data_IF_014078989459
#
_entry.id   IF_014078989459
#
_cell.length_a   1.000
_cell.length_b   1.000
_cell.length_c   1.000
_cell.angle_alpha   90.00
_cell.angle_beta   90.00
_cell.angle_gamma   90.00
#
_symmetry.space_group_name_H-M   'P 1'
#
loop_
_entity.id
_entity.type
_entity.pdbx_description
1 polymer ?
#
# COMPACT_ATOMS: atom_id res chain seq x y z
N UNK A 1 -33.72 -25.27 -50.37
CA UNK A 1 -32.62 -26.00 -49.52
C UNK A 1 -31.77 -26.73 -50.53
N UNK A 2 -30.81 -26.65 -50.76
CA UNK A 2 -30.26 -28.01 -50.87
C UNK A 2 -28.58 -27.37 -50.80
N UNK A 3 -27.60 -28.41 -50.99
CA UNK A 3 -26.01 -27.78 -50.75
C UNK A 3 -24.84 -28.72 -51.50
N UNK A 4 -23.82 -27.95 -51.71
CA UNK A 4 -22.41 -28.49 -52.01
C UNK A 4 -22.53 -28.35 -53.74
N UNK A 5 -21.39 -28.37 -54.49
CA UNK A 5 -19.68 -28.40 -54.36
C UNK A 5 -19.11 -27.78 -54.88
N UNK A 6 -18.00 -27.09 -54.34
CA UNK A 6 -16.84 -26.40 -54.89
C UNK A 6 -16.06 -27.38 -55.00
N UNK A 7 -14.81 -27.41 -55.76
CA UNK A 7 -13.33 -28.05 -55.64
C UNK A 7 -12.74 -27.55 -55.75
N UNK A 8 -11.97 -26.99 -54.82
CA UNK A 8 -10.32 -26.65 -54.83
C UNK A 8 -9.07 -27.19 -54.60
N UNK A 9 -8.08 -27.26 -55.58
CA UNK A 9 -7.16 -28.07 -55.54
C UNK A 9 -6.31 -27.42 -54.63
N UNK A 10 -5.53 -27.81 -53.53
CA UNK A 10 -4.14 -27.97 -52.71
C UNK A 10 -3.32 -28.13 -53.64
N UNK A 11 -1.87 -27.10 -54.00
CA UNK A 11 -0.94 -27.74 -53.60
C UNK A 11 -0.47 -26.09 -53.92
N UNK A 12 0.76 -25.82 -52.88
CA UNK A 12 2.28 -25.20 -52.92
C UNK A 12 3.07 -25.05 -51.34
N UNK A 13 3.96 -25.14 -51.40
CA UNK A 13 4.71 -25.37 -50.32
C UNK A 13 6.48 -25.03 -50.33
N UNK A 14 7.33 -24.15 -49.25
CA UNK A 14 8.46 -23.76 -49.23
C UNK A 14 8.77 -22.21 -49.94
N UNK A 15 8.87 -21.68 -48.26
CA UNK A 15 10.09 -20.48 -48.30
C UNK A 15 10.95 -19.70 -49.51
N UNK A 16 10.96 -18.98 -49.44
CA UNK A 16 12.09 -17.97 -49.57
C UNK A 16 12.16 -16.86 -48.69
N UNK A 17 13.44 -16.69 -48.33
CA UNK A 17 14.47 -14.83 -47.74
C UNK A 17 15.09 -14.41 -48.20
N UNK A 18 15.76 -13.66 -48.95
CA UNK A 18 15.84 -12.51 -47.30
C UNK A 18 15.81 -10.81 -47.87
N UNK A 19 15.86 -10.48 -47.07
CA UNK A 19 16.73 -8.71 -47.29
C UNK A 19 16.49 -7.69 -47.91
N UNK A 20 15.81 -6.51 -46.98
CA UNK A 20 15.73 -4.87 -47.00
C UNK A 20 17.03 -4.82 -48.16
N UNK A 21 17.35 -3.28 -48.33
CA UNK A 21 16.12 -2.38 -48.79
C UNK A 21 15.98 -1.13 -49.60
N UNK A 22 14.70 -0.89 -49.87
CA UNK A 22 14.68 0.44 -50.44
C UNK A 22 12.89 1.06 -50.39
N UNK A 23 12.72 2.25 -49.91
CA UNK A 23 12.96 3.70 -50.36
C UNK A 23 12.34 4.54 -51.46
N UNK A 24 12.24 5.51 -51.75
CA UNK A 24 11.48 6.04 -52.62
C UNK A 24 10.32 5.35 -53.37
N UNK A 25 8.83 6.06 -53.35
CA UNK A 25 8.70 7.47 -53.57
C UNK A 25 7.79 7.18 -54.88
N UNK A 26 7.20 8.58 -55.20
CA UNK A 26 6.40 8.42 -56.60
C UNK A 26 5.12 7.94 -57.03
N UNK A 27 3.52 8.56 -56.90
CA UNK A 27 3.64 9.88 -57.47
C UNK A 27 1.65 9.82 -57.49
N UNK A 28 1.15 11.14 -57.69
CA UNK A 28 0.36 11.74 -57.96
C UNK A 28 -0.85 10.45 -58.40
N UNK A 29 -2.06 10.57 -57.81
CA UNK A 29 -3.26 11.28 -58.09
C UNK A 29 -4.22 11.05 -59.00
N UNK A 30 -5.28 10.54 -58.10
CA UNK A 30 -6.72 10.75 -59.60
C UNK A 30 -8.21 11.35 -58.69
N UNK A 31 -8.53 11.92 -58.62
CA UNK A 31 -9.35 13.69 -58.19
C UNK A 31 -10.63 13.45 -58.25
N UNK A 32 -11.46 13.99 -57.90
CA UNK A 32 -13.25 14.26 -57.56
C UNK A 32 -13.91 12.87 -56.95
N UNK A 33 -14.83 13.30 -55.42
CA UNK A 33 -15.41 12.40 -55.48
C UNK A 33 -16.30 13.33 -54.01
N UNK A 34 -16.82 14.49 -54.20
CA UNK A 34 -17.43 15.67 -53.29
C UNK A 34 -18.22 14.92 -52.79
N UNK A 35 -18.13 15.10 -51.49
CA UNK A 35 -19.24 15.60 -51.05
C UNK A 35 -18.66 16.38 -48.74
N UNK A 36 -20.00 17.50 -48.34
CA UNK A 36 -19.02 18.26 -47.48
C UNK A 36 -20.48 18.77 -46.40
N UNK A 37 -20.46 18.23 -45.57
CA UNK A 37 -21.42 18.84 -44.46
C UNK A 37 -21.18 18.83 -43.35
N UNK A 38 -20.83 20.26 -42.76
CA UNK A 38 -20.68 20.86 -41.38
C UNK A 38 -19.57 20.52 -40.57
N UNK A 39 -18.59 21.72 -40.83
CA UNK A 39 -17.62 22.18 -39.63
C UNK A 39 -17.31 23.37 -39.38
N UNK A 40 -17.21 24.14 -38.53
CA UNK A 40 -16.98 25.52 -38.23
C UNK A 40 -17.43 26.45 -38.41
N UNK A 41 -17.94 27.33 -37.61
CA UNK A 41 -17.91 28.77 -36.74
C UNK A 41 -16.58 28.69 -35.91
N UNK A 42 -14.94 29.25 -36.28
CA UNK A 42 -14.66 30.74 -37.09
C UNK A 42 -15.22 31.79 -36.30
N UNK A 43 -14.39 32.95 -35.55
CA UNK A 43 -13.16 33.83 -36.22
C UNK A 43 -11.76 34.11 -35.35
N UNK A 44 -10.95 35.09 -35.39
CA UNK A 44 -10.08 35.23 -36.31
C UNK A 44 -8.74 36.05 -35.72
N UNK A 45 -7.40 36.23 -35.91
CA UNK A 45 -6.19 35.72 -36.36
C UNK A 45 -5.41 36.91 -37.17
N UNK A 46 -4.32 36.45 -37.88
CA UNK A 46 -2.99 37.22 -38.37
C UNK A 46 -2.86 38.79 -37.34
N UNK A 47 -1.37 38.89 -37.67
CA UNK A 47 -0.57 38.31 -38.71
C UNK A 47 1.26 38.27 -38.56
N UNK A 48 2.29 38.13 -38.63
CA UNK A 48 2.50 37.60 -40.19
C UNK A 48 4.07 37.53 -40.90
N UNK A 49 4.69 36.59 -41.28
CA UNK A 49 5.74 36.93 -42.06
C UNK A 49 7.16 37.15 -41.52
N UNK A 50 8.42 35.86 -41.89
CA UNK A 50 9.28 36.15 -41.27
C UNK A 50 10.23 36.19 -43.00
N UNK A 51 11.02 36.98 -43.13
CA UNK A 51 11.83 36.77 -44.26
C UNK A 51 13.19 36.57 -44.36
N UNK A 52 13.39 35.95 -45.30
CA UNK A 52 14.85 35.28 -45.16
C UNK A 52 16.12 35.91 -46.16
N UNK A 53 17.15 36.63 -45.31
CA UNK A 53 18.45 36.83 -45.89
C UNK A 53 19.41 36.68 -44.31
N UNK A 54 20.56 36.41 -44.94
CA UNK A 54 21.51 35.81 -45.78
C UNK A 54 22.65 35.59 -45.57
N UNK A 55 23.91 34.80 -46.35
CA UNK A 55 25.67 34.91 -46.59
C UNK A 55 26.05 34.06 -45.13
N UNK A 56 26.31 33.01 -45.25
CA UNK A 56 28.14 32.90 -45.13
C UNK A 56 28.84 33.31 -43.66
N UNK A 57 29.07 32.24 -42.97
CA UNK A 57 30.54 32.35 -43.09
C UNK A 57 31.50 31.12 -41.43
N UNK A 58 32.11 30.80 -41.92
CA UNK A 58 33.25 30.56 -40.68
C UNK A 58 33.42 30.42 -39.31
N UNK A 59 33.61 29.19 -38.67
CA UNK A 59 33.59 28.99 -37.39
C UNK A 59 35.27 30.12 -37.09
N UNK A 60 34.86 29.96 -35.49
CA UNK A 60 36.23 30.60 -34.58
C UNK A 60 36.33 29.66 -32.96
N UNK A 61 36.85 29.69 -32.58
CA UNK A 61 37.56 28.56 -31.58
C UNK A 61 37.53 29.13 -30.21
N UNK A 62 37.58 28.45 -28.98
CA UNK A 62 38.59 29.31 -27.60
C UNK A 62 37.37 29.79 -26.58
N UNK A 63 37.06 29.57 -25.66
CA UNK A 63 38.31 28.94 -24.29
C UNK A 63 37.63 28.54 -23.23
N UNK A 64 37.72 27.84 -22.45
CA UNK A 64 37.93 27.55 -20.84
C UNK A 64 37.48 28.26 -20.10
N UNK A 65 36.95 28.29 -19.25
CA UNK A 65 36.31 28.42 -17.93
C UNK A 65 35.90 27.40 -17.02
N UNK A 66 36.27 26.70 -16.53
CA UNK A 66 35.60 26.04 -15.01
C UNK A 66 35.73 27.23 -14.03
N UNK A 67 34.62 26.83 -13.01
CA UNK A 67 34.56 27.48 -12.03
C UNK A 67 33.99 26.53 -10.51
N UNK A 68 34.58 26.59 -10.17
CA UNK A 68 34.35 25.59 -8.47
C UNK A 68 33.85 26.83 -7.78
N UNK A 69 32.59 26.74 -7.47
CA UNK A 69 32.33 27.79 -5.88
C UNK A 69 32.07 26.87 -5.14
N UNK A 70 32.29 27.21 -3.83
CA UNK A 70 32.35 26.17 -2.50
C UNK A 70 31.02 26.50 -1.68
N UNK A 71 30.43 25.44 -1.59
CA UNK A 71 28.91 25.99 -0.67
C UNK A 71 29.46 25.84 0.61
N UNK A 72 29.53 26.82 1.50
CA UNK A 72 29.94 26.73 2.76
C UNK A 72 28.86 26.06 3.67
N UNK A 73 30.14 25.36 4.79
CA UNK A 73 28.96 24.73 6.00
C UNK A 73 28.22 25.52 6.56
N UNK A 74 26.82 24.71 6.40
CA UNK A 74 25.89 25.60 7.02
C UNK A 74 25.59 24.67 8.37
N UNK A 75 25.35 25.56 9.35
CA UNK A 75 25.83 24.65 11.11
C UNK A 75 24.27 24.52 11.35
N UNK A 76 23.69 24.09 10.32
CA UNK A 76 21.60 23.64 10.90
C UNK A 76 21.69 22.84 11.80
N UNK A 77 21.73 23.54 13.14
CA UNK A 77 21.18 22.55 14.53
C UNK A 77 19.85 21.75 13.74
N UNK A 78 20.00 20.55 14.18
CA UNK A 78 18.78 19.41 14.07
C UNK A 78 17.65 19.51 15.08
N UNK A 79 17.23 20.81 15.27
CA UNK A 79 15.80 21.09 15.97
C UNK A 79 15.12 19.95 15.34
N UNK A 80 14.80 18.74 17.14
CA UNK A 80 14.08 17.73 16.57
C UNK A 80 12.52 17.76 16.27
N UNK A 81 12.56 17.34 15.01
CA UNK A 81 11.15 17.35 14.48
C UNK A 81 10.11 17.19 15.60
N UNK A 82 9.21 18.15 15.94
CA UNK A 82 8.32 18.03 16.82
C UNK A 82 7.15 17.04 16.67
N UNK A 83 6.21 16.45 17.44
CA UNK A 83 5.78 15.20 17.41
C UNK A 83 3.92 15.64 15.99
N UNK A 84 4.62 15.67 15.03
CA UNK A 84 3.57 14.93 13.69
C UNK A 84 2.58 13.95 14.04
N UNK A 85 1.95 13.71 15.43
CA UNK A 85 1.13 12.63 15.33
C UNK A 85 0.09 13.24 15.77
N UNK A 86 -0.68 14.01 14.38
CA UNK A 86 -1.71 14.84 14.12
C UNK A 86 -2.70 14.90 14.23
N UNK A 87 -4.12 15.30 14.19
CA UNK A 87 -5.29 14.46 14.60
C UNK A 87 -5.97 13.77 13.72
N UNK A 88 -5.62 12.93 13.14
CA UNK A 88 -5.97 11.73 12.39
C UNK A 88 -7.31 10.70 13.27
N UNK A 89 -8.08 11.19 13.35
CA UNK A 89 -9.05 10.93 14.27
C UNK A 89 -9.64 9.50 12.97
N UNK A 90 -9.22 8.67 14.07
CA UNK A 90 -9.74 6.91 13.68
C UNK A 90 -10.97 6.48 13.57
N UNK A 91 -11.69 7.38 14.21
CA UNK A 91 -13.31 7.07 13.68
C UNK A 91 -13.79 7.69 12.44
N UNK A 92 -13.07 8.85 11.90
CA UNK A 92 -13.47 9.50 10.81
C UNK A 92 -13.08 9.07 9.55
N UNK A 93 -11.90 7.70 9.55
CA UNK A 93 -11.72 7.10 8.56
C UNK A 93 -12.39 6.43 8.39
N UNK A 94 -13.45 6.20 7.39
CA UNK A 94 -14.29 5.24 6.85
C UNK A 94 -13.70 4.49 6.25
N UNK A 95 -14.19 3.38 5.88
CA UNK A 95 -14.04 2.34 4.51
C UNK A 95 -15.20 1.70 4.26
N UNK A 96 -14.98 2.53 2.90
CA UNK A 96 -16.14 2.48 2.06
C UNK A 96 -16.46 1.06 1.35
N UNK A 97 -17.24 0.77 2.38
CA UNK A 97 -18.24 -1.12 1.79
C UNK A 97 -18.78 -0.80 0.64
N UNK A 98 -18.17 -0.62 -0.35
CA UNK A 98 -18.49 -1.17 -1.80
C UNK A 98 -18.73 -2.37 -2.27
N UNK A 99 -20.15 -2.55 -2.51
CA UNK A 99 -20.43 -3.63 -2.57
C UNK A 99 -19.81 -4.30 -3.97
N UNK A 100 -18.43 -4.45 -3.56
CA UNK A 100 -17.55 -5.15 -4.36
C UNK A 100 -18.02 -6.96 -4.55
N UNK A 101 -18.56 -7.52 -5.26
CA UNK A 101 -18.80 -8.98 -5.38
C UNK A 101 -17.94 -9.86 -5.15
N UNK A 102 -18.41 -10.21 -3.60
CA UNK A 102 -17.42 -11.60 -3.00
C UNK A 102 -17.37 -12.27 -4.21
N UNK A 103 -15.65 -12.89 -4.89
CA UNK A 103 -15.33 -13.74 -5.91
C UNK A 103 -16.09 -14.45 -6.14
N UNK A 104 -17.21 -14.60 -7.22
CA UNK A 104 -18.47 -15.30 -7.18
C UNK A 104 -18.12 -17.09 -7.15
N UNK A 105 -18.33 -17.62 -5.92
CA UNK A 105 -18.67 -18.79 -5.25
C UNK A 105 -17.97 -18.64 -3.71
N UNK A 106 -17.08 -17.46 -3.51
CA UNK A 106 -16.65 -17.41 -2.04
C UNK A 106 -18.05 -16.90 -1.25
N UNK A 107 -18.73 -17.59 -0.66
CA UNK A 107 -19.59 -17.47 0.61
C UNK A 107 -18.76 -16.85 1.67
N UNK A 108 -19.11 -15.76 2.50
CA UNK A 108 -18.21 -16.01 4.04
C UNK A 108 -18.49 -17.19 4.55
N UNK A 109 -17.33 -17.41 4.54
CA UNK A 109 -16.68 -19.10 5.24
C UNK A 109 -16.80 -19.10 6.87
N UNK A 110 -17.23 -19.71 7.49
CA UNK A 110 -17.52 -19.97 8.58
C UNK A 110 -16.08 -19.38 9.19
N UNK A 111 -15.30 -18.71 9.52
CA UNK A 111 -14.17 -18.50 10.81
C UNK A 111 -14.02 -18.98 12.48
N UNK A 112 -14.81 -20.18 11.84
CA UNK A 112 -15.30 -21.14 13.37
C UNK A 112 -14.57 -22.22 13.31
N UNK A 113 -13.44 -22.70 12.18
CA UNK A 113 -13.45 -24.22 11.64
C UNK A 113 -11.89 -24.30 11.11
N UNK A 114 -11.09 -23.37 11.42
CA UNK A 114 -9.43 -23.41 11.19
C UNK A 114 -8.62 -23.38 12.41
N UNK A 115 -9.19 -24.34 13.28
CA UNK A 115 -8.75 -24.57 14.54
C UNK A 115 -8.63 -26.45 15.01
N UNK A 116 -7.53 -26.88 15.58
CA UNK A 116 -7.50 -28.22 15.01
C UNK A 116 -7.33 -28.61 13.42
N UNK A 117 -5.96 -28.91 13.01
CA UNK A 117 -4.89 -29.11 13.81
C UNK A 117 -3.76 -28.49 13.64
N UNK A 118 -3.04 -28.33 14.31
CA UNK A 118 -1.50 -27.66 14.54
C UNK A 118 -0.55 -28.10 14.88
N UNK A 119 -0.69 -29.47 14.18
CA UNK A 119 0.52 -30.18 15.21
C UNK A 119 1.51 -30.89 13.41
N UNK A 120 2.63 -29.54 12.97
CA UNK A 120 3.21 -29.39 11.82
C UNK A 120 3.69 -28.51 11.50
N UNK A 121 4.87 -28.10 11.97
CA UNK A 121 5.92 -27.10 11.82
C UNK A 121 5.78 -26.45 10.69
N UNK A 122 4.30 -25.94 10.13
CA UNK A 122 4.38 -25.73 8.82
C UNK A 122 4.66 -23.78 8.29
N UNK A 123 5.81 -23.29 9.14
CA UNK A 123 6.36 -22.12 8.61
C UNK A 123 7.45 -21.97 7.76
N UNK A 124 8.31 -23.25 7.42
CA UNK A 124 9.59 -23.57 7.24
C UNK A 124 9.57 -23.38 5.32
N UNK A 125 8.27 -23.62 4.88
CA UNK A 125 7.95 -23.05 3.38
C UNK A 125 7.35 -22.26 2.67
N UNK A 126 8.15 -21.00 2.77
CA UNK A 126 7.60 -19.83 1.82
C UNK A 126 8.56 -19.98 0.59
N UNK A 127 7.16 -19.61 -0.51
CA UNK A 127 7.71 -19.50 -1.51
C UNK A 127 8.80 -18.95 -2.30
N UNK A 128 9.94 -19.24 -3.16
CA UNK A 128 11.23 -18.32 -3.10
C UNK A 128 10.35 -17.06 -4.35
N UNK A 129 10.22 -16.05 -3.69
CA UNK A 129 10.27 -14.83 -4.54
C UNK A 129 10.35 -14.69 -6.15
N UNK A 130 9.32 -14.52 -6.68
CA UNK A 130 9.03 -14.06 -7.96
C UNK A 130 8.95 -12.48 -8.14
N UNK A 131 8.32 -11.68 -7.40
CA UNK A 131 8.02 -10.25 -7.27
C UNK A 131 8.85 -9.49 -6.97
N UNK A 132 9.56 -8.60 -7.38
CA UNK A 132 10.36 -7.53 -6.22
C UNK A 132 10.13 -6.39 -6.69
N UNK A 133 9.11 -5.35 -6.47
CA UNK A 133 8.67 -4.45 -5.87
C UNK A 133 9.75 -3.56 -4.92
N UNK A 134 9.88 -2.13 -5.60
CA UNK A 134 11.10 -1.46 -5.41
C UNK A 134 10.29 0.06 -4.79
N UNK A 135 8.89 -0.15 -4.55
CA UNK A 135 8.40 1.10 -3.76
C UNK A 135 6.98 0.70 -3.46
N UNK A 136 6.10 1.26 -2.69
CA UNK A 136 4.88 1.10 -1.96
C UNK A 136 3.74 0.84 -3.30
N UNK A 137 4.32 2.04 -4.63
CA UNK A 137 3.15 1.61 -5.84
C UNK A 137 3.18 0.23 -6.90
N UNK A 138 4.69 -0.02 -7.06
CA UNK A 138 5.11 -1.20 -6.95
C UNK A 138 3.88 -2.15 -6.36
N UNK A 139 4.12 -2.51 -4.82
CA UNK A 139 3.75 -3.03 -4.48
C UNK A 139 2.03 -3.44 -4.10
N UNK A 140 1.73 -2.16 -4.41
CA UNK A 140 0.26 -2.28 -4.39
C UNK A 140 -0.65 -2.64 -5.82
N UNK A 141 0.51 -2.50 -6.83
CA UNK A 141 -0.04 -3.31 -7.94
C UNK A 141 0.21 -5.15 -7.79
N UNK A 142 0.92 -5.26 -7.21
CA UNK A 142 0.87 -6.60 -6.78
C UNK A 142 -0.06 -7.36 -5.92
N UNK A 143 -0.49 -6.55 -5.00
CA UNK A 143 -1.56 -6.99 -3.94
C UNK A 143 -2.98 -6.59 -4.54
N UNK A 144 -2.86 -5.87 -5.34
CA UNK A 144 -4.49 -5.64 -6.25
C UNK A 144 -4.67 -7.09 -7.57
N UNK A 145 -4.11 -7.64 -7.43
CA UNK A 145 -3.96 -9.11 -8.36
C UNK A 145 -3.82 -10.30 -7.47
N UNK A 146 -4.81 -10.49 -6.99
CA UNK A 146 -5.59 -11.87 -6.44
C UNK A 146 -5.03 -13.24 -6.58
N UNK A 147 -4.68 -13.43 -7.73
CA UNK A 147 -4.34 -14.36 -7.91
C UNK A 147 -2.21 -14.88 -7.54
N UNK A 148 -1.90 -13.81 -7.34
CA UNK A 148 -0.31 -13.39 -7.00
C UNK A 148 -1.05 -14.23 -5.10
N UNK A 149 0.06 -15.46 -5.10
CA UNK A 149 0.19 -15.35 -3.64
C UNK A 149 0.94 -14.17 -3.32
N UNK A 150 1.17 -13.61 -1.90
CA UNK A 150 1.93 -12.83 -1.41
C UNK A 150 3.23 -13.31 -1.06
N UNK A 151 3.33 -14.21 -0.34
CA UNK A 151 4.59 -15.09 -0.25
C UNK A 151 5.55 -15.23 -1.62
N UNK A 152 5.01 -15.02 -2.80
CA UNK A 152 5.68 -14.75 -3.82
C UNK A 152 6.57 -13.46 -4.06
N UNK A 153 6.00 -12.58 -3.19
CA UNK A 153 6.86 -10.70 -2.84
C UNK A 153 7.74 -10.62 -2.27
N UNK A 154 8.90 -10.56 -2.82
CA UNK A 154 10.33 -10.00 -1.64
C UNK A 154 9.42 -8.52 -1.63
N UNK A 155 9.29 -8.15 -0.43
CA UNK A 155 9.18 -6.81 0.50
C UNK A 155 9.82 -6.11 0.74
N UNK A 156 11.55 -6.90 1.17
CA UNK A 156 12.83 -6.65 1.81
C UNK A 156 13.08 -4.94 1.45
N UNK A 157 12.80 -4.45 -0.08
CA UNK A 157 13.30 -3.44 0.03
C UNK A 157 12.08 -2.10 0.53
N UNK A 158 11.20 -2.62 0.99
CA UNK A 158 9.55 -1.34 1.56
C UNK A 158 9.90 -0.86 2.95
N UNK A 159 10.05 0.00 2.34
CA UNK A 159 10.45 0.79 4.05
C UNK A 159 9.00 1.04 4.67
N UNK A 160 7.80 1.30 3.97
CA UNK A 160 6.68 2.17 4.38
C UNK A 160 5.47 0.96 3.72
N UNK A 161 4.51 0.76 4.70
CA UNK A 161 3.71 -0.23 4.72
C UNK A 161 1.94 0.70 5.11
N UNK A 162 2.14 2.21 4.82
CA UNK A 162 1.44 2.62 5.55
C UNK A 162 -0.15 2.65 4.30
N UNK A 163 -1.56 2.10 4.85
CA UNK A 163 -2.56 2.17 4.20
C UNK A 163 -2.36 0.64 3.06
N UNK A 164 -1.01 -0.04 3.54
CA UNK A 164 -0.65 -0.61 2.73
C UNK A 164 -1.91 -1.47 1.42
N UNK A 165 -3.06 -2.03 2.05
CA UNK A 165 -4.13 -2.44 1.84
C UNK A 165 -5.40 -1.96 1.29
N UNK A 166 -5.10 -0.39 1.48
CA UNK A 166 -6.16 0.29 0.39
C UNK A 166 -5.61 1.02 -0.80
N UNK A 167 -7.06 1.60 -1.65
CA UNK A 167 -6.78 2.56 -2.56
C UNK A 167 -7.10 4.05 -1.41
N UNK A 168 -7.41 4.59 -2.33
CA UNK A 168 -7.92 6.09 -1.60
C UNK A 168 -8.66 7.00 -2.27
N UNK A 169 -10.20 6.77 -2.04
CA UNK A 169 -11.11 8.26 -3.33
C UNK A 169 -11.46 9.30 -1.87
N UNK A 170 -11.60 10.10 -2.97
CA UNK A 170 -12.21 11.46 -2.23
C UNK A 170 -13.73 11.42 -2.37
N UNK A 171 -14.39 12.41 -1.63
CA UNK A 171 -15.79 12.33 -1.75
C UNK A 171 -16.12 13.83 -2.38
N UNK A 172 -16.71 13.74 -3.47
CA UNK A 172 -16.71 14.77 -4.62
C UNK A 172 -17.76 15.52 -3.75
N UNK A 173 -18.60 15.85 -2.95
CA UNK A 173 -19.23 16.42 -1.86
C UNK A 173 -18.74 17.22 -0.89
N UNK A 174 -17.54 16.09 -0.51
CA UNK A 174 -16.90 16.68 0.72
C UNK A 174 -15.43 16.16 1.34
N UNK A 175 -14.19 17.31 0.79
CA UNK A 175 -13.09 16.53 0.10
C UNK A 175 -12.37 16.65 1.46
N UNK A 176 -12.73 16.89 2.80
CA UNK A 176 -12.46 16.45 3.86
C UNK A 176 -12.46 14.91 4.48
N UNK A 177 -13.47 14.41 3.48
CA UNK A 177 -13.84 13.22 3.72
C UNK A 177 -12.73 11.94 2.91
N UNK A 178 -11.68 11.61 3.43
CA UNK A 178 -10.95 10.42 2.84
C UNK A 178 -11.54 8.87 2.95
N UNK A 179 -12.24 8.15 2.07
CA UNK A 179 -12.59 6.76 1.71
C UNK A 179 -11.86 5.72 1.76
N UNK A 180 -11.13 4.69 2.68
CA UNK A 180 -10.33 3.83 2.35
C UNK A 180 -11.11 2.87 1.84
N UNK A 181 -10.38 1.99 0.71
CA UNK A 181 -11.35 0.53 -0.59
C UNK A 181 -10.21 -0.18 -0.20
N UNK A 182 -10.66 -1.21 0.02
CA UNK A 182 -9.88 -2.37 0.15
C UNK A 182 -9.34 -2.97 -1.06
N UNK A 183 -8.32 -3.42 -1.37
CA UNK A 183 -7.52 -3.84 -2.56
C UNK A 183 -7.59 -5.38 -3.03
N UNK A 184 -7.97 -6.42 -1.52
CA UNK A 184 -7.19 -7.88 -2.11
C UNK A 184 -8.41 -8.24 -0.43
N UNK A 185 -9.14 -9.16 -0.56
CA UNK A 185 -9.27 -9.65 0.62
C UNK A 185 -8.76 -11.32 1.13
N UNK A 186 -7.75 -11.97 0.32
CA UNK A 186 -6.94 -13.18 0.65
C UNK A 186 -5.66 -13.41 0.63
N UNK A 187 -5.38 -13.06 1.71
CA UNK A 187 -3.89 -12.68 2.62
C UNK A 187 -2.70 -13.72 2.57
N UNK A 188 -3.14 -15.10 1.89
CA UNK A 188 -2.39 -16.07 1.89
C UNK A 188 -0.62 -15.55 1.27
N UNK A 189 0.06 -16.40 2.51
CA UNK A 189 1.44 -16.26 2.12
C UNK A 189 2.28 -14.60 2.82
N UNK A 190 1.39 -14.12 3.30
CA UNK A 190 1.99 -12.51 4.22
C UNK A 190 2.52 -12.99 5.38
N UNK A 191 2.42 -14.21 5.75
CA UNK A 191 3.45 -14.93 6.91
C UNK A 191 5.17 -14.72 6.52
N UNK A 192 5.22 -14.72 5.09
CA UNK A 192 6.20 -15.07 4.41
C UNK A 192 7.32 -13.51 4.22
N UNK A 193 6.98 -12.22 4.50
CA UNK A 193 7.08 -11.09 4.28
C UNK A 193 8.43 -10.64 5.60
N UNK A 194 9.08 -10.50 4.41
CA UNK A 194 10.93 -9.58 5.21
C UNK A 194 9.85 -7.93 5.30
N UNK A 195 9.69 -7.70 6.77
CA UNK A 195 9.31 -6.54 7.17
C UNK A 195 10.33 -5.84 7.73
N UNK A 196 11.33 -6.08 7.52
CA UNK A 196 12.80 -5.91 8.75
C UNK A 196 13.42 -4.22 8.76
N UNK A 197 12.63 -4.15 7.09
CA UNK A 197 13.65 -2.68 6.84
C UNK A 197 11.75 -1.73 6.87
N UNK A 198 10.73 -2.02 7.32
CA UNK A 198 9.40 -0.94 7.59
C UNK A 198 9.96 0.29 8.72
N UNK A 199 8.91 1.06 8.52
CA UNK A 199 8.90 2.10 9.27
C UNK A 199 7.77 2.29 9.55
N UNK A 200 6.51 2.46 9.15
CA UNK A 200 5.42 2.93 8.98
C UNK A 200 4.85 1.75 8.74
N UNK A 201 3.78 0.91 9.86
CA UNK A 201 2.39 0.03 9.52
C UNK A 201 1.19 1.00 10.19
N UNK A 202 1.10 2.15 9.46
CA UNK A 202 -0.01 2.58 9.47
C UNK A 202 -1.49 2.31 9.27
N UNK A 203 -2.14 2.55 9.19
CA UNK A 203 -3.79 1.83 8.69
C UNK A 203 -3.69 0.11 8.03
N UNK A 204 -2.63 -0.02 8.19
CA UNK A 204 -2.20 -1.94 7.35
C UNK A 204 -3.58 -2.77 7.28
N UNK A 205 -3.98 -3.17 8.26
CA UNK A 205 -5.32 -3.96 8.09
C UNK A 205 -6.64 -2.83 8.74
N UNK A 206 -6.57 -2.04 8.94
CA UNK A 206 -7.73 -1.50 9.42
C UNK A 206 -9.22 -1.80 8.61
N UNK A 207 -9.87 -2.42 9.64
CA UNK A 207 -11.19 -2.68 9.61
C UNK A 207 -11.23 -3.53 8.16
N UNK A 208 -10.25 -4.13 8.16
CA UNK A 208 -10.41 -5.94 6.85
C UNK A 208 -10.61 -7.05 8.16
N UNK A 209 -12.44 -6.84 8.20
CA UNK A 209 -13.63 -7.29 9.50
C UNK A 209 -12.66 -8.96 9.30
N UNK A 210 -12.20 -9.61 8.75
CA UNK A 210 -12.07 -10.87 8.41
C UNK A 210 -10.61 -11.05 8.54
N UNK A 211 -9.70 -9.98 8.67
CA UNK A 211 -8.38 -10.54 8.61
C UNK A 211 -7.90 -11.40 9.99
N UNK A 212 -7.17 -12.83 10.35
CA UNK A 212 -6.58 -13.26 10.82
C UNK A 212 -5.49 -13.88 10.46
N UNK A 213 -4.82 -13.58 9.56
CA UNK A 213 -3.76 -14.30 9.43
C UNK A 213 -2.27 -13.83 10.17
N UNK A 214 -1.42 -15.23 10.65
CA UNK A 214 -0.40 -15.23 11.11
C UNK A 214 0.52 -14.31 11.21
N UNK A 215 1.08 -13.29 12.24
CA UNK A 215 2.15 -12.20 11.24
C UNK A 215 3.47 -12.13 12.53
N UNK A 216 3.31 -13.30 13.38
CA UNK A 216 4.23 -13.55 14.72
C UNK A 216 5.75 -13.52 14.82
N UNK A 217 5.97 -14.27 13.20
CA UNK A 217 7.23 -13.96 12.41
C UNK A 217 7.78 -13.17 11.80
N UNK A 218 7.61 -12.06 11.99
CA UNK A 218 7.92 -10.83 11.39
C UNK A 218 8.63 -10.37 12.25
N UNK A 219 9.63 -9.30 11.72
CA UNK A 219 10.71 -8.49 12.46
C UNK A 219 10.38 -7.47 12.03
N UNK A 220 9.16 -7.24 13.09
CA UNK A 220 9.09 -5.51 13.32
C UNK A 220 10.08 -4.45 14.04
N UNK A 221 11.32 -5.43 14.53
CA UNK A 221 12.38 -4.37 15.14
C UNK A 221 12.74 -2.79 14.66
N UNK A 222 12.18 -2.68 13.30
CA UNK A 222 12.88 -1.34 12.66
C UNK A 222 11.13 -0.31 12.81
N UNK A 223 10.36 -0.72 12.72
CA UNK A 223 8.99 -0.12 12.98
C UNK A 223 9.21 1.16 14.33
N UNK A 224 8.41 1.87 13.36
CA UNK A 224 8.57 3.35 14.42
C UNK A 224 6.72 4.04 14.57
N UNK A 225 5.63 3.18 13.69
CA UNK A 225 4.67 3.66 13.91
C UNK A 225 4.20 2.64 13.09
N UNK A 226 2.89 2.35 14.31
CA UNK A 226 1.85 1.59 14.51
C UNK A 226 0.27 1.84 14.22
N UNK A 227 0.27 3.03 14.04
CA UNK A 227 -1.07 3.93 14.54
C UNK A 227 -2.69 2.94 13.43
N UNK A 228 -3.51 2.56 14.38
CA UNK A 228 -4.51 1.71 14.04
C UNK A 228 -4.45 0.73 12.87
N UNK A 229 -3.07 -0.32 13.24
CA UNK A 229 -2.98 -1.28 12.31
C UNK A 229 -3.82 -2.37 12.23
N UNK A 230 -4.74 -2.47 13.26
CA UNK A 230 -5.61 -3.58 13.59
C UNK A 230 -6.83 -2.74 13.86
N UNK A 231 -7.02 -1.79 13.62
CA UNK A 231 -8.08 -1.22 14.03
C UNK A 231 -9.00 -1.33 13.61
N UNK A 232 -10.82 -2.19 13.74
CA UNK A 232 -11.68 -3.04 13.25
C UNK A 232 -11.22 -3.93 12.42
N UNK A 233 -10.10 -4.55 12.36
CA UNK A 233 -10.11 -5.72 12.12
C UNK A 233 -10.81 -6.92 13.11
N UNK A 234 -12.29 -7.18 12.80
CA UNK A 234 -12.58 -7.81 14.32
C UNK A 234 -12.47 -9.45 14.23
N UNK A 235 -11.90 -10.22 13.60
CA UNK A 235 -11.69 -11.49 13.59
C UNK A 235 -10.37 -11.45 13.84
N UNK A 236 -9.52 -10.45 14.01
CA UNK A 236 -8.12 -10.64 14.10
C UNK A 236 -7.49 -11.15 15.81
N UNK A 237 -6.87 -12.31 16.28
CA UNK A 237 -7.15 -12.92 16.99
C UNK A 237 -5.64 -14.12 17.41
N UNK A 238 -4.32 -13.33 15.95
CA UNK A 238 -3.19 -14.05 16.07
C UNK A 238 -1.96 -13.79 17.34
N UNK A 239 -1.09 -14.68 17.33
CA UNK A 239 -0.37 -14.19 18.51
C UNK A 239 0.73 -13.22 17.56
N UNK A 240 1.20 -11.81 19.21
CA UNK A 240 2.60 -11.26 18.22
C UNK A 240 3.50 -11.27 19.65
N UNK A 241 3.64 -11.86 20.17
CA UNK A 241 4.75 -12.05 21.46
C UNK A 241 5.52 -12.11 20.91
N UNK A 242 6.26 -12.59 20.01
CA UNK A 242 7.97 -12.38 19.49
C UNK A 242 8.11 -10.83 19.04
N UNK A 243 7.41 -10.13 18.98
CA UNK A 243 7.30 -8.47 18.24
C UNK A 243 8.11 -7.38 18.88
N UNK A 244 9.13 -7.57 18.32
CA UNK A 244 10.35 -6.66 18.76
C UNK A 244 9.54 -5.18 18.57
N UNK A 245 8.83 -4.56 19.45
CA UNK A 245 8.11 -3.40 19.18
C UNK A 245 9.12 -2.40 20.05
N UNK A 246 10.24 -2.15 20.28
CA UNK A 246 11.28 -1.55 21.38
C UNK A 246 11.44 0.18 20.45
N UNK A 247 11.14 -0.06 19.10
CA UNK A 247 11.46 1.24 18.34
C UNK A 247 10.00 2.20 18.14
N UNK A 248 8.99 1.76 18.71
CA UNK A 248 7.81 1.94 18.36
C UNK A 248 7.70 3.28 19.13
N UNK A 249 6.98 4.33 18.17
CA UNK A 249 6.61 5.76 19.39
C UNK A 249 5.14 5.90 19.30
N UNK A 250 4.20 5.01 17.99
CA UNK A 250 3.19 5.85 18.22
C UNK A 250 2.20 4.66 17.75
N UNK A 251 1.53 3.82 18.87
CA UNK A 251 0.96 2.67 19.17
C UNK A 251 -1.29 3.05 19.53
N UNK A 252 -1.30 4.74 18.63
CA UNK A 252 -2.71 5.22 19.06
C UNK A 252 -3.54 4.31 17.69
N UNK A 253 -4.69 3.76 18.76
CA UNK A 253 -5.80 3.27 18.23
C UNK A 253 -5.03 1.70 17.77
N UNK A 254 -3.91 1.29 18.01
CA UNK A 254 -3.67 -0.19 17.25
C UNK A 254 -4.74 -0.84 16.88
N UNK A 255 -5.50 -1.42 18.07
CA UNK A 255 -6.34 -3.14 18.76
C UNK A 255 -7.72 -1.63 18.39
N UNK A 256 -8.14 -0.59 17.97
CA UNK A 256 -9.20 0.03 17.90
C UNK A 256 -10.77 -0.55 17.72
N UNK A 257 -11.59 -1.46 18.29
CA UNK A 257 -12.42 -2.41 18.02
C UNK A 257 -12.12 -3.68 17.32
N UNK A 258 -10.69 -3.88 17.88
CA UNK A 258 -10.17 -5.45 17.39
C UNK A 258 -11.24 -6.20 18.06
N UNK A 259 -12.50 -6.74 17.64
CA UNK A 259 -13.01 -7.46 18.76
C UNK A 259 -12.48 -8.77 19.10
N UNK A 260 -12.56 -9.99 18.57
CA UNK A 260 -11.63 -11.07 19.16
C UNK A 260 -10.49 -11.18 19.43
N UNK A 261 -9.81 -9.79 19.24
CA UNK A 261 -8.28 -10.00 20.28
C UNK A 261 -8.13 -10.34 21.52
N UNK A 262 -7.53 -11.13 21.52
CA UNK A 262 -6.87 -11.56 23.23
C UNK A 262 -6.16 -12.36 23.72
N UNK A 263 -4.48 -12.10 23.13
CA UNK A 263 -3.12 -12.40 22.77
C UNK A 263 -2.24 -11.53 23.87
N UNK A 264 -1.14 -12.79 24.35
CA UNK A 264 -0.38 -11.69 25.09
C UNK A 264 0.29 -10.70 24.99
N UNK A 265 0.54 -9.45 25.42
CA UNK A 265 1.02 -8.17 25.05
C UNK A 265 2.12 -7.89 26.08
N UNK A 266 2.28 -8.38 27.37
CA UNK A 266 2.62 -8.17 28.64
C UNK A 266 4.19 -8.17 28.16
N UNK A 267 5.08 -9.19 27.38
CA UNK A 267 6.09 -9.32 27.10
C UNK A 267 6.90 -8.12 26.48
N UNK A 268 6.14 -7.39 25.75
CA UNK A 268 6.30 -5.74 24.89
C UNK A 268 7.47 -5.02 25.31
N UNK A 269 7.99 -4.45 25.00
CA UNK A 269 9.13 -3.02 25.00
C UNK A 269 8.30 -1.80 24.97
N UNK A 270 7.70 -1.69 25.88
CA UNK A 270 6.55 -0.45 25.55
C UNK A 270 7.38 0.97 25.88
N UNK A 271 8.39 1.10 26.05
CA UNK A 271 9.45 2.24 26.72
C UNK A 271 9.69 3.60 25.85
N UNK A 272 9.69 3.38 24.42
CA UNK A 272 9.56 4.21 23.17
C UNK A 272 8.33 4.80 23.15
N UNK A 273 7.23 4.32 23.49
CA UNK A 273 6.01 4.50 22.62
C UNK A 273 5.17 5.54 23.60
N UNK A 274 4.99 7.30 22.55
CA UNK A 274 4.64 8.09 23.03
C UNK A 274 3.25 8.11 23.26
N UNK A 275 2.27 7.44 22.23
CA UNK A 275 0.69 7.42 22.46
C UNK A 275 0.58 6.40 22.14
N UNK A 276 -0.90 6.27 22.84
CA UNK A 276 -1.71 4.59 23.21
C UNK A 276 -2.98 5.21 23.08
N UNK A 277 -3.15 6.44 22.89
CA UNK A 277 -4.78 6.86 22.86
C UNK A 277 -5.52 5.90 22.17
N UNK A 278 -7.05 5.61 22.76
CA UNK A 278 -7.43 4.62 22.24
C UNK A 278 -6.70 3.25 21.94
N UNK A 279 -5.78 2.76 22.51
CA UNK A 279 -5.37 1.70 22.07
C UNK A 279 -5.84 0.37 22.10
N UNK A 280 -7.20 0.60 22.89
CA UNK A 280 -8.24 -0.91 23.33
C UNK A 280 -9.02 -0.31 23.05
N UNK A 281 -9.48 0.86 22.52
CA UNK A 281 -10.85 1.10 22.80
C UNK A 281 -11.81 0.32 22.44
N UNK A 282 -13.07 -0.25 22.88
CA UNK A 282 -13.97 -0.73 21.93
C UNK A 282 -13.15 -2.33 22.14
N UNK A 283 -12.54 -2.76 22.60
CA UNK A 283 -12.11 -4.35 22.79
C UNK A 283 -13.00 -5.42 23.93
N UNK A 284 -14.02 -5.96 23.81
CA UNK A 284 -14.94 -6.74 24.45
C UNK A 284 -14.01 -8.27 25.11
N UNK A 285 -13.54 -8.77 23.83
CA UNK A 285 -12.70 -9.92 24.12
C UNK A 285 -11.34 -9.61 25.20
N UNK A 286 -10.40 -8.76 24.98
CA UNK A 286 -8.77 -8.39 25.33
C UNK A 286 -8.97 -8.41 27.21
N UNK A 287 -8.73 -9.30 27.63
CA UNK A 287 -8.61 -9.54 28.96
C UNK A 287 -7.17 -10.03 29.61
N UNK A 288 -6.17 -9.34 28.62
CA UNK A 288 -4.91 -10.05 29.22
C UNK A 288 -3.98 -9.28 30.18
N UNK A 289 -3.06 -9.79 30.84
CA UNK A 289 -3.04 -8.83 32.39
C UNK A 289 -1.65 -7.98 32.16
N UNK A 290 -1.55 -6.50 31.98
CA UNK A 290 -0.56 -5.80 31.76
C UNK A 290 -0.10 -4.83 32.31
N UNK A 291 -0.17 -5.63 33.91
CA UNK A 291 0.70 -4.89 35.10
C UNK A 291 2.21 -5.17 34.93
N UNK A 292 2.86 -6.02 33.90
CA UNK A 292 4.33 -5.90 33.69
C UNK A 292 4.51 -4.76 32.58
N UNK A 293 3.88 -3.91 32.38
CA UNK A 293 4.12 -2.54 31.32
C UNK A 293 4.61 -1.25 32.03
N UNK A 294 4.07 -1.13 33.89
CA UNK A 294 4.23 -0.33 34.66
C UNK A 294 5.61 0.00 34.56
N UNK A 295 6.53 -0.88 35.20
CA UNK A 295 7.83 -0.42 34.96
C UNK A 295 8.70 -0.11 33.68
N UNK A 296 7.66 -0.33 32.74
CA UNK A 296 8.39 0.18 30.88
C UNK A 296 7.36 1.33 30.78
N UNK A 297 6.59 1.68 31.22
CA UNK A 297 5.67 2.80 30.65
C UNK A 297 7.05 4.09 30.67
N UNK A 298 6.67 4.86 29.77
CA UNK A 298 7.43 6.43 29.19
C UNK A 298 6.19 7.70 30.30
N UNK A 299 6.88 8.50 31.20
CA UNK A 299 6.46 9.56 32.04
C UNK A 299 5.13 10.02 31.25
N UNK A 300 5.75 10.55 30.12
CA UNK A 300 4.55 11.47 29.26
C UNK A 300 3.65 10.78 28.58
N UNK A 301 3.43 9.22 28.35
CA UNK A 301 2.70 8.21 27.49
C UNK A 301 1.54 8.65 27.89
N UNK A 302 0.35 9.07 26.36
CA UNK A 302 -0.61 9.92 26.00
C UNK A 302 -1.23 8.32 25.95
N UNK A 303 -2.54 8.17 26.94
CA UNK A 303 -3.43 7.01 27.14
C UNK A 303 -4.89 7.03 27.54
N UNK A 304 -5.46 8.07 26.61
CA UNK A 304 -6.82 9.10 26.72
C UNK A 304 -7.37 7.76 25.86
N UNK A 305 -8.80 7.37 26.48
CA UNK A 305 -9.29 6.32 26.11
C UNK A 305 -9.09 5.31 26.12
N UNK A 306 -7.96 4.86 26.10
CA UNK A 306 -6.70 4.09 25.97
C UNK A 306 -7.70 2.13 26.15
N UNK A 307 -8.76 2.18 27.15
CA UNK A 307 -9.25 1.33 27.43
C UNK A 307 -10.99 1.35 27.68
N UNK A 308 -11.61 2.88 26.80
CA UNK A 308 -12.70 2.57 26.72
C UNK A 308 -13.75 1.92 26.25
N UNK A 309 -15.25 1.20 26.73
CA UNK A 309 -16.12 0.21 26.07
C UNK A 309 -15.06 -0.90 25.92
N UNK A 310 -13.87 -1.11 26.97
CA UNK A 310 -13.61 -2.94 26.66
C UNK A 310 -13.02 -3.56 27.80
N UNK A 311 -12.91 -5.07 27.95
CA UNK A 311 -13.19 -5.73 29.70
C UNK A 311 -12.17 -5.05 30.20
N UNK A 312 -11.06 -4.25 29.79
CA UNK A 312 -10.12 -3.84 30.73
C UNK A 312 -10.74 -2.53 31.75
N UNK A 313 -11.47 -1.73 30.89
CA UNK A 313 -12.27 -1.07 31.62
C UNK A 313 -12.43 -0.45 32.94
N UNK A 314 -13.22 -1.72 33.33
CA UNK A 314 -13.66 -2.08 34.75
C UNK A 314 -12.51 -2.79 36.04
N UNK A 315 -11.60 -3.62 35.09
CA UNK A 315 -10.16 -3.67 35.29
C UNK A 315 -9.28 -3.80 35.10
N UNK A 316 -8.51 -2.31 35.21
CA UNK A 316 -7.71 -1.33 34.61
C UNK A 316 -6.53 -2.16 35.38
N UNK A 317 -5.19 -2.43 34.61
CA UNK A 317 -4.11 -2.75 35.33
C UNK A 317 -3.56 -1.93 36.79
N UNK A 318 -2.55 -1.94 36.86
CA UNK A 318 -2.67 -1.55 38.47
C UNK A 318 -1.94 0.03 38.73
N UNK A 319 -0.84 -0.21 37.46
CA UNK A 319 -0.33 1.12 37.32
C UNK A 319 -0.97 2.57 36.38
N UNK A 320 -2.38 1.58 35.74
CA UNK A 320 -3.17 2.94 35.69
C UNK A 320 -4.22 3.82 36.72
N UNK A 321 -4.32 3.41 38.23
CA UNK A 321 -5.13 3.25 39.38
C UNK A 321 -4.05 4.27 40.12
N UNK A 322 -3.51 4.99 39.85
CA UNK A 322 -2.11 5.48 40.36
C UNK A 322 -2.28 7.47 40.32
#
# INVERSE_FOLDING_TARGET
MLYKNQKHTKQECQQYKPNKPASLVLSLEFLLGMSATLCKAIFVGLFGMAVIFGATGCALFQKDKAISEDIADDDSQSESTEDDDTELDISKLEIKSSAIPLPSGKRLADSRQIATDASDDGYDNCPNPKYFPKNLIALKKLIRDESINLGEIDTSKITDMKRLFFDTEEDENDPDTEYLIPLRYEFKGIECWDVSNVKDMSLMFKGLETFNEPLNNWDVSSVEVMIAMFAGAEAFNQPLDKWNVSRVRSMKGMFYGTKAFNQPLDMWNIRNVKNMNKMFEKTPAYKQNLDAWGDKLRPDAIMKDMFKDSALEKNPPKWLKK
#
